data_IF_260784073767
#
_entry.id   IF_260784073767
#
_cell.length_a   1.000
_cell.length_b   1.000
_cell.length_c   1.000
_cell.angle_alpha   90.00
_cell.angle_beta   90.00
_cell.angle_gamma   90.00
#
_symmetry.space_group_name_H-M   'P 1'
#
loop_
_entity.id
_entity.type
_entity.pdbx_description
1 polymer ?
#
# COMPACT_ATOMS: atom_id res chain seq x y z
N UNK A 1 -13.74 2.82 -30.07
CA UNK A 1 -14.88 4.09 -30.53
C UNK A 1 -13.67 5.42 -29.40
N UNK A 2 -13.14 6.23 -30.02
CA UNK A 2 -12.76 7.27 -29.24
C UNK A 2 -13.79 7.95 -27.84
N UNK A 3 -13.03 7.74 -26.87
CA UNK A 3 -13.72 8.44 -26.11
C UNK A 3 -14.01 10.00 -25.80
N UNK A 4 -14.76 10.45 -26.45
CA UNK A 4 -15.12 11.94 -26.48
C UNK A 4 -14.71 12.77 -24.90
N UNK A 5 -13.73 13.58 -25.27
CA UNK A 5 -13.11 14.06 -23.99
C UNK A 5 -13.92 15.53 -24.23
N UNK A 6 -14.91 16.13 -23.01
CA UNK A 6 -14.98 17.31 -22.67
C UNK A 6 -13.93 18.32 -21.89
N UNK A 7 -13.97 19.34 -21.84
CA UNK A 7 -13.54 20.02 -20.81
C UNK A 7 -13.85 21.53 -20.95
N UNK A 8 -13.96 22.17 -19.25
CA UNK A 8 -15.08 22.85 -19.70
C UNK A 8 -14.33 23.88 -18.26
N UNK A 9 -14.84 25.18 -17.92
CA UNK A 9 -14.08 26.07 -16.81
C UNK A 9 -15.65 26.18 -16.43
N UNK A 10 -15.86 25.94 -15.12
CA UNK A 10 -16.45 26.53 -14.05
C UNK A 10 -16.11 27.60 -12.64
N UNK A 11 -17.11 28.45 -12.18
CA UNK A 11 -16.55 29.51 -10.97
C UNK A 11 -16.20 28.33 -10.16
N UNK A 12 -15.49 28.75 -9.55
CA UNK A 12 -14.26 28.40 -8.29
C UNK A 12 -15.14 27.64 -7.10
N UNK A 13 -16.24 28.73 -6.72
CA UNK A 13 -17.28 28.59 -5.69
C UNK A 13 -17.98 27.16 -5.57
N UNK A 14 -18.64 26.95 -7.16
CA UNK A 14 -18.86 25.85 -7.62
C UNK A 14 -18.10 24.23 -7.64
N UNK A 15 -17.00 24.59 -8.02
CA UNK A 15 -15.74 23.46 -7.90
C UNK A 15 -15.40 23.39 -7.09
N UNK A 16 -15.76 24.38 -5.72
CA UNK A 16 -15.29 23.80 -3.98
C UNK A 16 -16.23 22.74 -3.44
N UNK A 17 -17.73 23.38 -3.97
CA UNK A 17 -18.82 22.27 -3.44
C UNK A 17 -19.12 21.18 -4.09
N UNK A 18 -18.52 21.14 -5.47
CA UNK A 18 -18.47 19.59 -6.24
C UNK A 18 -17.96 19.02 -5.27
N UNK A 19 -16.51 19.43 -5.13
CA UNK A 19 -15.37 18.27 -4.35
C UNK A 19 -15.88 18.24 -2.66
N UNK A 20 -16.33 18.80 -2.08
CA UNK A 20 -17.01 18.54 -0.88
C UNK A 20 -18.01 17.20 -1.00
N UNK A 21 -19.00 17.49 -2.01
CA UNK A 21 -19.94 16.09 -2.45
C UNK A 21 -19.45 14.97 -2.78
N UNK A 22 -18.30 15.10 -3.57
CA UNK A 22 -17.52 14.07 -4.23
C UNK A 22 -17.11 13.18 -2.83
N UNK A 23 -16.04 14.29 -2.14
CA UNK A 23 -15.57 13.16 -0.58
C UNK A 23 -16.75 12.64 0.38
N UNK A 24 -17.95 13.03 0.55
CA UNK A 24 -18.75 12.49 1.23
C UNK A 24 -20.01 11.46 0.73
N UNK A 25 -20.04 11.54 -0.62
CA UNK A 25 -20.81 10.49 -1.43
C UNK A 25 -19.78 9.16 -2.27
N UNK A 26 -18.54 9.54 -2.26
CA UNK A 26 -17.39 8.78 -3.30
C UNK A 26 -17.50 8.33 -4.81
N UNK A 27 -18.48 9.22 -5.46
CA UNK A 27 -18.65 9.43 -6.56
C UNK A 27 -18.22 9.72 -7.64
N UNK A 28 -17.24 9.10 -8.60
CA UNK A 28 -16.43 10.51 -9.72
C UNK A 28 -16.92 11.59 -10.38
N UNK A 29 -16.58 12.61 -10.34
CA UNK A 29 -16.54 14.05 -10.76
C UNK A 29 -17.35 14.28 -12.15
N UNK A 30 -16.44 12.86 -13.01
CA UNK A 30 -17.22 12.50 -14.36
C UNK A 30 -18.93 12.52 -14.22
N UNK A 31 -18.91 11.22 -13.24
CA UNK A 31 -20.82 10.48 -12.93
C UNK A 31 -21.48 11.80 -12.42
N UNK A 32 -21.18 13.03 -11.55
CA UNK A 32 -21.84 13.98 -11.12
C UNK A 32 -21.98 14.31 -12.47
N UNK A 33 -21.30 14.66 -13.10
CA UNK A 33 -21.67 15.85 -14.31
C UNK A 33 -22.17 14.93 -15.12
N UNK A 34 -22.33 13.98 -15.75
CA UNK A 34 -22.75 13.39 -16.60
C UNK A 34 -24.45 12.93 -16.02
N UNK A 35 -24.43 13.23 -14.59
CA UNK A 35 -26.07 12.96 -14.01
C UNK A 35 -26.66 13.78 -14.23
N UNK A 36 -25.81 15.37 -13.42
CA UNK A 36 -26.22 16.82 -13.45
C UNK A 36 -26.84 17.08 -14.93
N UNK A 37 -25.81 16.55 -16.35
CA UNK A 37 -26.15 17.16 -17.54
C UNK A 37 -27.03 16.26 -18.00
N UNK A 38 -27.80 15.19 -17.89
CA UNK A 38 -28.79 14.16 -18.10
C UNK A 38 -29.81 14.63 -17.42
N UNK A 39 -30.11 15.27 -16.25
CA UNK A 39 -31.27 15.36 -15.67
C UNK A 39 -31.23 16.61 -15.99
N UNK A 40 -30.49 17.64 -16.28
CA UNK A 40 -30.69 18.92 -16.81
C UNK A 40 -31.11 19.28 -18.43
N UNK A 41 -30.91 18.13 -19.26
CA UNK A 41 -31.34 18.21 -20.54
C UNK A 41 -32.98 17.00 -20.69
N UNK A 42 -33.40 16.07 -19.56
CA UNK A 42 -34.38 15.26 -19.31
C UNK A 42 -33.55 13.97 -20.62
N UNK A 43 -32.44 13.97 -20.71
CA UNK A 43 -32.05 12.56 -21.37
C UNK A 43 -31.19 11.41 -20.72
N UNK A 44 -32.05 10.51 -19.88
CA UNK A 44 -31.20 9.63 -19.45
C UNK A 44 -30.07 8.67 -19.83
N UNK A 45 -28.87 8.95 -19.69
CA UNK A 45 -27.81 8.50 -19.97
C UNK A 45 -27.87 7.12 -18.99
N UNK A 46 -27.99 5.94 -19.49
CA UNK A 46 -27.49 4.74 -18.69
C UNK A 46 -26.20 5.02 -18.14
N UNK A 47 -25.96 5.14 -17.21
CA UNK A 47 -24.71 5.41 -16.26
C UNK A 47 -24.06 3.86 -16.93
N UNK A 48 -22.62 3.67 -17.01
CA UNK A 48 -22.22 2.71 -17.52
C UNK A 48 -22.37 1.75 -15.65
N UNK A 49 -23.37 1.00 -15.25
CA UNK A 49 -22.55 0.33 -14.42
C UNK A 49 -21.52 -0.63 -14.36
N UNK A 50 -20.69 -0.11 -13.39
CA UNK A 50 -19.40 -0.92 -13.83
C UNK A 50 -20.02 -2.39 -13.27
N UNK A 51 -20.16 -3.38 -14.15
CA UNK A 51 -20.22 -4.49 -13.89
C UNK A 51 -19.40 -5.05 -13.45
N UNK A 52 -19.43 -4.99 -11.88
CA UNK A 52 -18.42 -6.26 -11.12
C UNK A 52 -19.47 -6.93 -11.21
N UNK A 53 -19.20 -8.44 -12.04
CA UNK A 53 -20.12 -9.51 -12.02
C UNK A 53 -20.16 -9.55 -10.75
N UNK A 54 -21.75 -10.39 -10.17
CA UNK A 54 -21.52 -10.45 -8.55
C UNK A 54 -20.98 -11.62 -8.12
N UNK A 55 -20.69 -12.32 -9.13
CA UNK A 55 -19.09 -13.13 -8.92
C UNK A 55 -18.40 -12.85 -8.02
N UNK A 56 -17.91 -11.43 -9.30
CA UNK A 56 -16.18 -11.36 -7.96
C UNK A 56 -16.35 -10.60 -6.87
N UNK A 57 -17.92 -9.59 -6.28
CA UNK A 57 -18.39 -9.40 -5.01
C UNK A 57 -18.16 -10.59 -4.24
N UNK A 58 -18.68 -11.89 -4.48
CA UNK A 58 -19.26 -12.97 -3.67
C UNK A 58 -17.49 -13.43 -3.56
N UNK A 59 -16.80 -13.40 -4.48
CA UNK A 59 -15.29 -13.95 -4.31
C UNK A 59 -14.29 -13.05 -3.15
N UNK A 60 -14.70 -11.76 -3.17
CA UNK A 60 -14.26 -10.93 -2.51
C UNK A 60 -14.41 -10.99 -0.68
N UNK A 61 -16.17 -10.75 -1.04
CA UNK A 61 -16.58 -11.17 0.14
C UNK A 61 -16.34 -12.57 1.09
N UNK A 62 -15.98 -13.76 0.38
CA UNK A 62 -16.00 -14.88 0.55
C UNK A 62 -14.27 -14.78 1.28
N UNK A 63 -13.52 -13.88 0.60
CA UNK A 63 -12.20 -13.84 1.24
C UNK A 63 -11.89 -13.05 1.96
N UNK A 64 -13.09 -11.62 2.46
CA UNK A 64 -13.18 -10.98 3.23
C UNK A 64 -13.31 -11.96 4.77
N UNK A 65 -14.44 -12.60 4.53
CA UNK A 65 -15.02 -13.60 5.49
C UNK A 65 -13.72 -14.57 6.34
N UNK A 66 -13.01 -15.23 5.28
CA UNK A 66 -12.15 -15.87 5.87
C UNK A 66 -11.06 -15.39 6.24
N UNK A 67 -10.71 -14.40 5.92
CA UNK A 67 -9.76 -13.63 7.03
C UNK A 67 -10.34 -12.88 8.16
N UNK A 68 -11.29 -12.34 8.47
CA UNK A 68 -11.94 -12.41 9.17
C UNK A 68 -12.23 -13.52 10.63
N UNK A 69 -12.46 -15.11 10.16
CA UNK A 69 -12.46 -16.15 11.00
C UNK A 69 -11.22 -16.24 11.19
N UNK A 70 -10.21 -16.14 10.23
CA UNK A 70 -8.85 -16.18 10.79
C UNK A 70 -8.12 -14.94 11.72
N UNK A 71 -8.86 -14.21 11.80
CA UNK A 71 -8.65 -13.03 12.84
C UNK A 71 -9.43 -13.58 14.27
N UNK A 72 -10.28 -14.05 14.05
CA UNK A 72 -11.04 -14.13 15.31
C UNK A 72 -10.69 -15.49 15.98
N UNK A 73 -10.02 -16.63 14.99
CA UNK A 73 -9.22 -17.88 15.92
C UNK A 73 -8.40 -17.01 16.51
N UNK A 74 -7.74 -16.10 15.56
CA UNK A 74 -6.29 -15.50 15.95
C UNK A 74 -6.64 -15.04 17.81
N UNK A 75 -7.88 -14.09 17.59
CA UNK A 75 -8.40 -13.25 18.90
C UNK A 75 -8.95 -13.60 20.07
N UNK A 76 -8.50 -14.94 20.35
CA UNK A 76 -8.89 -15.95 21.74
C UNK A 76 -7.46 -15.09 22.49
N UNK A 77 -6.26 -14.65 22.26
CA UNK A 77 -5.46 -14.01 23.13
C UNK A 77 -5.33 -12.38 22.98
N UNK A 78 -6.92 -12.13 23.52
CA UNK A 78 -6.18 -10.70 23.88
C UNK A 78 -6.67 -10.61 25.49
N UNK A 79 -5.08 -11.24 25.72
CA UNK A 79 -4.83 -10.06 27.22
C UNK A 79 -4.78 -8.87 27.25
N UNK A 80 -5.59 -8.18 27.84
CA UNK A 80 -5.88 -7.10 28.15
C UNK A 80 -5.02 -6.76 29.31
N UNK A 81 -3.93 -5.93 28.03
CA UNK A 81 -3.22 -5.28 29.15
C UNK A 81 -3.86 -4.18 29.40
N UNK A 82 -4.62 -3.69 30.21
CA UNK A 82 -4.91 -2.39 30.91
C UNK A 82 -3.16 -2.45 31.26
N UNK A 83 -2.52 -0.86 31.03
CA UNK A 83 -1.65 -0.03 31.84
C UNK A 83 -2.28 0.53 32.91
N UNK A 84 -1.48 -0.34 34.13
CA UNK A 84 -1.56 0.29 35.16
C UNK A 84 -0.43 -0.43 35.77
N UNK A 85 1.07 0.22 36.59
CA UNK A 85 2.23 -0.20 37.37
C UNK A 85 2.64 -0.82 37.30
N UNK A 86 3.99 -0.86 36.99
CA UNK A 86 5.55 -1.18 38.20
C UNK A 86 4.94 -2.70 37.96
N UNK A 87 5.91 -3.89 37.46
CA UNK A 87 6.68 -4.84 38.20
C UNK A 87 7.25 -5.49 36.92
N UNK A 88 8.54 -5.90 37.14
CA UNK A 88 9.92 -6.61 36.89
C UNK A 88 8.86 -8.27 36.34
N UNK A 89 8.61 -8.52 34.98
CA UNK A 89 8.14 -9.24 34.10
C UNK A 89 9.15 -9.95 34.06
N UNK A 90 9.69 -11.48 34.59
CA UNK A 90 10.76 -12.31 33.85
C UNK A 90 9.70 -13.15 32.97
N UNK A 91 9.94 -13.29 31.85
CA UNK A 91 9.69 -14.05 30.66
C UNK A 91 9.89 -15.54 30.54
N UNK A 92 9.53 -16.61 30.96
CA UNK A 92 9.48 -17.95 30.62
C UNK A 92 9.50 -18.75 29.30
N UNK A 93 10.06 -18.10 28.46
CA UNK A 93 9.91 -18.48 26.95
C UNK A 93 10.34 -19.82 26.65
N UNK A 94 8.95 -20.74 26.58
CA UNK A 94 9.09 -22.04 25.92
C UNK A 94 10.08 -22.12 24.66
N UNK A 95 11.22 -23.18 24.72
CA UNK A 95 11.77 -22.46 23.56
C UNK A 95 11.74 -23.45 22.02
N UNK A 96 10.39 -24.14 22.51
CA UNK A 96 9.71 -24.62 21.30
C UNK A 96 8.84 -24.00 20.38
N UNK A 97 8.45 -22.29 21.04
CA UNK A 97 8.01 -21.57 20.21
C UNK A 97 8.84 -20.60 19.39
N UNK A 98 9.95 -20.62 19.58
CA UNK A 98 11.00 -20.06 18.82
C UNK A 98 11.03 -20.63 17.28
N UNK A 99 11.23 -22.17 17.73
CA UNK A 99 11.10 -22.49 16.23
C UNK A 99 10.36 -22.45 14.88
N UNK A 100 8.97 -22.24 15.33
CA UNK A 100 7.93 -21.85 14.83
C UNK A 100 8.27 -21.20 14.04
N UNK A 101 8.56 -19.55 14.47
CA UNK A 101 8.48 -18.21 14.10
C UNK A 101 9.91 -18.64 13.10
N UNK A 102 10.40 -19.04 13.03
CA UNK A 102 11.79 -19.38 11.94
C UNK A 102 11.55 -20.05 10.84
N UNK A 103 10.53 -20.72 10.92
CA UNK A 103 10.44 -21.64 9.69
C UNK A 103 9.51 -21.07 8.48
N UNK A 104 8.47 -19.67 8.50
CA UNK A 104 7.61 -19.44 7.41
C UNK A 104 8.50 -18.28 6.87
N UNK A 105 9.55 -17.64 7.27
CA UNK A 105 10.59 -16.78 6.77
C UNK A 105 10.88 -17.13 5.88
N UNK A 106 11.13 -18.85 5.09
CA UNK A 106 12.12 -19.13 4.00
C UNK A 106 11.90 -19.36 2.74
N UNK A 107 10.29 -18.47 2.39
CA UNK A 107 10.48 -18.27 0.78
C UNK A 107 10.59 -16.76 -0.23
N UNK A 108 11.12 -15.41 0.98
CA UNK A 108 11.15 -14.86 -0.47
C UNK A 108 12.80 -13.81 1.07
N UNK A 109 14.08 -13.98 0.40
CA UNK A 109 14.96 -13.26 1.39
C UNK A 109 14.91 -11.86 0.96
N UNK A 110 13.84 -11.32 1.73
CA UNK A 110 13.27 -9.91 1.29
C UNK A 110 14.15 -9.37 2.76
N UNK A 111 15.41 -8.90 2.49
CA UNK A 111 16.02 -8.06 3.86
C UNK A 111 15.42 -6.46 3.87
N UNK A 112 15.08 -5.96 4.67
CA UNK A 112 14.60 -4.38 5.03
C UNK A 112 16.05 -3.66 5.36
N UNK A 113 17.06 -2.87 4.40
CA UNK A 113 18.17 -2.48 4.66
C UNK A 113 18.22 -0.71 4.72
N UNK A 114 18.85 0.05 5.26
CA UNK A 114 18.81 1.19 5.73
C UNK A 114 19.60 1.91 4.23
N UNK A 115 19.75 2.94 3.79
CA UNK A 115 20.73 3.35 2.62
C UNK A 115 22.05 3.05 2.42
N UNK A 116 22.64 3.27 3.79
CA UNK A 116 23.94 3.34 4.23
C UNK A 116 24.31 1.68 4.04
N UNK A 117 23.32 0.79 4.77
CA UNK A 117 23.83 -0.89 4.68
C UNK A 117 23.33 -1.36 3.00
N UNK A 118 22.04 -0.46 2.29
CA UNK A 118 22.04 -1.22 0.98
C UNK A 118 23.63 -0.92 0.18
N UNK A 119 24.36 0.04 0.48
CA UNK A 119 25.34 0.49 -0.28
C UNK A 119 26.73 -0.19 -0.10
N UNK A 120 26.76 -0.17 0.83
CA UNK A 120 27.36 -1.48 1.37
C UNK A 120 27.57 -3.13 0.79
N UNK A 121 26.23 -3.22 -0.04
CA UNK A 121 26.53 -4.55 -0.59
C UNK A 121 27.46 -4.82 -1.25
N UNK A 122 27.72 -5.82 -1.69
CA UNK A 122 28.60 -6.54 -2.25
C UNK A 122 29.17 -6.23 -4.19
N UNK A 123 27.83 -6.06 -4.39
CA UNK A 123 27.29 -5.62 -6.35
C UNK A 123 27.58 -4.14 -6.05
N UNK A 124 26.78 -3.35 -5.32
CA UNK A 124 25.78 -2.43 -4.82
C UNK A 124 27.57 -0.97 -4.89
N UNK A 125 28.44 -1.97 -4.13
CA UNK A 125 29.58 -1.12 -3.98
C UNK A 125 30.68 -0.56 -4.87
N UNK A 126 30.36 -2.23 -5.70
CA UNK A 126 31.27 -1.74 -7.21
C UNK A 126 30.96 -0.75 -7.81
N UNK A 127 29.58 0.08 -8.06
CA UNK A 127 28.90 1.22 -8.41
C UNK A 127 29.11 2.62 -7.76
N UNK A 128 28.83 2.95 -8.43
CA UNK A 128 29.23 4.42 -7.97
C UNK A 128 28.29 4.97 -7.14
N UNK A 129 28.30 5.00 -5.49
CA UNK A 129 27.38 5.20 -4.92
C UNK A 129 26.39 6.57 -4.85
N UNK A 130 27.03 7.74 -5.33
CA UNK A 130 25.89 8.56 -5.52
C UNK A 130 25.49 8.60 -6.78
N UNK A 131 25.91 7.93 -7.48
CA UNK A 131 25.06 7.29 -8.86
C UNK A 131 23.89 6.60 -8.57
N UNK A 132 23.54 5.51 -7.43
CA UNK A 132 22.67 4.33 -6.81
C UNK A 132 21.86 5.79 -5.58
N UNK A 133 22.30 6.35 -4.86
CA UNK A 133 21.87 7.39 -3.88
C UNK A 133 20.76 8.08 -5.40
N UNK A 134 21.48 8.47 -5.61
CA UNK A 134 20.64 9.58 -7.03
C UNK A 134 19.30 8.80 -7.61
N UNK A 135 19.51 7.54 -8.27
CA UNK A 135 18.71 6.95 -8.56
C UNK A 135 17.44 6.23 -7.56
N UNK A 136 17.63 6.19 -6.66
CA UNK A 136 16.66 5.73 -5.11
C UNK A 136 15.78 7.08 -5.06
N UNK A 137 16.45 7.84 -5.02
CA UNK A 137 15.85 9.41 -4.56
C UNK A 137 14.91 9.60 -5.84
N UNK A 138 15.53 9.15 -7.07
CA UNK A 138 14.09 9.89 -8.12
C UNK A 138 13.54 8.66 -8.75
N UNK A 139 13.64 7.16 -8.06
CA UNK A 139 13.12 6.31 -8.18
C UNK A 139 11.60 6.79 -7.21
N UNK A 140 11.76 7.19 -5.68
CA UNK A 140 10.85 7.11 -5.16
C UNK A 140 10.20 8.49 -5.27
N UNK A 141 11.00 9.48 -5.73
CA UNK A 141 10.47 10.68 -5.38
C UNK A 141 8.88 10.56 -7.57
N UNK A 142 9.41 9.91 -8.60
CA UNK A 142 8.89 9.52 -9.63
C UNK A 142 7.79 8.06 -9.44
N UNK A 143 7.56 7.79 -7.77
CA UNK A 143 6.68 6.27 -7.60
C UNK A 143 6.91 5.53 -8.75
N UNK A 144 8.39 5.11 -8.75
CA UNK A 144 8.82 4.00 -10.12
C UNK A 144 9.66 3.00 -9.18
N UNK A 145 8.73 2.26 -8.74
CA UNK A 145 9.52 1.44 -7.58
C UNK A 145 8.63 -0.39 -7.72
N UNK A 146 9.54 -1.19 -7.82
CA UNK A 146 10.29 -1.25 -7.24
C UNK A 146 11.40 -1.12 -8.46
N UNK A 147 12.73 -0.56 -8.37
CA UNK A 147 13.97 -0.73 -9.32
C UNK A 147 14.97 -1.83 -9.11
N UNK A 148 15.67 -2.03 -10.10
CA UNK A 148 16.52 -3.12 -9.99
C UNK A 148 18.03 -2.42 -10.50
N UNK A 149 18.87 -2.79 -9.20
CA UNK A 149 20.35 -2.21 -9.56
C UNK A 149 21.28 -3.17 -8.62
N UNK A 150 21.94 -4.20 -10.29
CA UNK A 150 22.54 -4.90 -9.72
C UNK A 150 21.88 -6.19 -9.77
N UNK A 151 21.95 -7.24 -9.51
CA UNK A 151 21.20 -8.40 -8.87
C UNK A 151 20.01 -8.20 -7.98
N UNK A 152 19.96 -6.72 -7.49
CA UNK A 152 18.64 -6.50 -6.37
C UNK A 152 17.74 -5.94 -6.85
N UNK A 153 16.45 -6.25 -6.75
CA UNK A 153 15.00 -5.68 -7.23
C UNK A 153 15.25 -4.75 -5.50
N UNK A 154 14.64 -3.52 -5.50
CA UNK A 154 14.69 -2.08 -4.59
C UNK A 154 13.43 -1.89 -4.69
N UNK A 155 12.82 -2.23 -3.17
CA UNK A 155 11.68 -1.21 -3.03
C UNK A 155 11.47 -0.39 -2.14
N UNK A 156 10.80 0.44 -2.16
CA UNK A 156 10.16 1.23 -0.43
C UNK A 156 9.82 0.37 0.81
N UNK A 157 10.39 0.57 1.92
CA UNK A 157 10.02 -0.58 2.84
C UNK A 157 9.30 0.51 3.64
N UNK A 158 9.72 1.83 3.59
CA UNK A 158 9.11 2.86 4.88
C UNK A 158 10.21 3.83 5.36
N UNK A 159 9.73 4.18 6.60
CA UNK A 159 10.56 5.15 7.16
C UNK A 159 10.97 3.93 8.75
N UNK A 160 12.18 4.44 9.33
CA UNK A 160 12.62 3.45 10.46
C UNK A 160 11.74 3.72 11.36
N UNK A 161 11.04 2.62 12.51
CA UNK A 161 10.35 3.09 13.49
C UNK A 161 11.02 4.13 14.62
N UNK A 162 12.03 3.32 14.65
CA UNK A 162 13.83 3.98 15.41
C UNK A 162 14.62 5.34 15.34
N UNK A 163 14.01 5.71 13.39
CA UNK A 163 14.90 6.65 13.30
C UNK A 163 14.20 7.19 12.39
N UNK A 164 12.76 8.18 12.34
CA UNK A 164 11.87 8.81 11.19
C UNK A 164 12.62 9.31 10.01
N UNK A 165 13.99 9.91 10.35
CA UNK A 165 14.86 10.22 9.29
C UNK A 165 15.52 9.33 8.26
N UNK A 166 16.02 8.08 8.75
CA UNK A 166 15.84 6.80 7.65
C UNK A 166 15.47 6.47 7.22
N UNK A 167 15.18 6.03 5.83
CA UNK A 167 14.45 5.32 5.15
C UNK A 167 14.91 3.80 5.11
N UNK A 168 14.13 3.00 4.65
CA UNK A 168 14.24 1.64 4.73
C UNK A 168 13.74 1.48 3.19
N UNK A 169 14.90 0.13 2.89
CA UNK A 169 14.61 -0.32 1.44
C UNK A 169 14.21 -1.91 1.70
N UNK A 170 13.28 -2.12 0.97
CA UNK A 170 13.04 -3.65 0.78
C UNK A 170 13.60 -4.04 -0.15
N UNK A 171 14.62 -4.89 -0.30
CA UNK A 171 15.49 -5.77 -0.84
C UNK A 171 15.31 -7.24 -1.49
N UNK A 172 15.08 -7.48 -2.53
CA UNK A 172 14.86 -8.94 -2.64
C UNK A 172 16.24 -9.64 -3.79
N UNK A 173 16.43 -10.41 -3.97
CA UNK A 173 17.35 -10.79 -5.32
C UNK A 173 16.26 -11.30 -6.57
N UNK A 174 16.86 -10.83 -7.71
CA UNK A 174 16.54 -10.99 -9.12
C UNK A 174 17.25 -12.51 -9.36
N UNK A 175 16.42 -13.15 -8.97
CA UNK A 175 17.14 -14.47 -9.69
C UNK A 175 16.17 -15.11 -11.04
N UNK A 176 16.92 -14.01 -12.14
CA UNK A 176 16.64 -13.90 -13.31
C UNK A 176 17.80 -14.17 -14.56
#
# INVERSE_FOLDING_TARGET
MANPFFSGRIPQSLYDRVEEYISESGKSKTELLINALSSYLDFPVEAKETNNSNEELWIAIKELQKRLEVLEQGSIKKNVITSDNDDNIEIDINPEQLSLLEKEETKANSKLLTTKELIDLPEIKKLDTQKVKNKLNNAKQQQKLPIKIGNYLIDNGGRDPNSPKNILWKISIDNT
#
